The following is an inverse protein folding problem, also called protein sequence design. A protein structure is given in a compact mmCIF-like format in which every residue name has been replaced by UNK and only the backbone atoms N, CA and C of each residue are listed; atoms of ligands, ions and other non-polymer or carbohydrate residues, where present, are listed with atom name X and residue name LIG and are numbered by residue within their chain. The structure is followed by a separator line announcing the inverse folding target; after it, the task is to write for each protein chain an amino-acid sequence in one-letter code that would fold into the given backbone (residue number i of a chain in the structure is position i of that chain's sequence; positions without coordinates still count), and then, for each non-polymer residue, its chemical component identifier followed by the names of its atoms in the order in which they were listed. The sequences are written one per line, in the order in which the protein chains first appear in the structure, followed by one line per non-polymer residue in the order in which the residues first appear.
data_IF_532575446912
#
_entry.id   IF_532575446912
#
_cell.length_a   1.000
_cell.length_b   1.000
_cell.length_c   1.000
_cell.angle_alpha   90.00
_cell.angle_beta   90.00
_cell.angle_gamma   90.00
#
_symmetry.space_group_name_H-M   'P 1'
#
loop_
_entity.id
_entity.type
_entity.pdbx_description
1 polymer ?
#
# COMPACT_ATOMS: atom_id res chain seq x y z
N UNK A 1 29.65 -1.18 -14.67
CA UNK A 1 29.91 0.03 -14.15
C UNK A 1 27.81 0.33 -13.70
N UNK A 2 27.89 0.63 -12.49
CA UNK A 2 26.66 0.63 -11.56
C UNK A 2 26.33 2.21 -11.85
N UNK A 3 25.10 2.35 -13.06
CA UNK A 3 24.12 3.44 -13.19
C UNK A 3 23.68 4.05 -11.83
N UNK A 4 24.22 5.36 -11.49
CA UNK A 4 23.91 6.25 -10.22
C UNK A 4 22.40 6.57 -10.63
N UNK A 5 21.46 5.93 -9.70
CA UNK A 5 19.84 7.02 -9.47
C UNK A 5 20.13 7.58 -8.96
N UNK A 6 19.50 8.49 -9.78
CA UNK A 6 19.02 9.62 -9.63
C UNK A 6 18.11 9.45 -8.67
N UNK A 7 18.39 10.22 -7.27
CA UNK A 7 17.15 10.26 -6.40
C UNK A 7 16.65 11.89 -6.45
N UNK A 8 15.48 11.50 -7.13
CA UNK A 8 14.64 13.21 -7.20
C UNK A 8 14.57 13.99 -5.28
N UNK A 9 15.50 14.33 -5.43
CA UNK A 9 15.34 15.35 -3.83
C UNK A 9 14.14 16.39 -3.74
N UNK A 10 13.74 15.92 -2.24
CA UNK A 10 12.69 16.57 -2.10
C UNK A 10 13.45 17.86 -1.58
N UNK A 11 12.39 19.09 -2.27
CA UNK A 11 12.90 20.88 -2.17
C UNK A 11 13.41 20.78 -0.47
N UNK A 12 14.84 20.85 -0.42
CA UNK A 12 15.03 20.87 1.37
C UNK A 12 14.33 21.68 1.80
N UNK A 13 14.11 22.90 1.44
CA UNK A 13 13.17 23.59 2.01
C UNK A 13 10.82 23.06 2.89
N UNK A 14 11.02 21.77 2.29
CA UNK A 14 9.72 20.93 2.14
C UNK A 14 10.64 19.74 3.98
N UNK A 15 11.67 19.88 3.33
CA UNK A 15 12.08 18.41 4.27
C UNK A 15 12.55 19.34 5.73
N UNK A 16 12.54 20.29 5.43
CA UNK A 16 12.85 20.95 7.60
C UNK A 16 11.08 22.04 8.03
N UNK A 17 10.24 21.05 7.22
CA UNK A 17 8.89 21.49 7.65
C UNK A 17 8.07 20.61 8.04
N UNK A 18 8.20 20.24 9.46
CA UNK A 18 7.58 19.27 10.27
C UNK A 18 5.69 19.33 9.97
N UNK A 19 5.13 20.08 8.94
CA UNK A 19 3.95 20.35 9.10
C UNK A 19 3.29 20.15 7.77
N UNK A 20 4.74 19.84 6.53
CA UNK A 20 3.86 20.31 4.97
C UNK A 20 2.38 19.66 4.83
N UNK A 21 1.66 21.11 4.49
CA UNK A 21 0.07 20.36 4.41
C UNK A 21 0.20 20.21 2.77
N UNK A 22 -0.94 19.13 2.78
CA UNK A 22 -0.90 18.53 1.20
C UNK A 22 -1.35 19.60 0.28
N UNK A 23 -1.56 21.09 0.93
CA UNK A 23 -2.24 21.56 -0.71
C UNK A 23 -0.80 22.23 -1.19
N UNK A 24 0.41 22.32 0.03
CA UNK A 24 1.55 22.98 -0.61
C UNK A 24 2.46 22.27 -2.13
N UNK A 25 1.81 20.99 -1.94
CA UNK A 25 2.07 19.81 -2.99
C UNK A 25 1.51 20.19 -4.48
N UNK A 26 -0.03 20.84 -4.40
CA UNK A 26 -0.91 20.89 -5.35
C UNK A 26 -1.33 22.49 -5.26
N UNK A 27 -0.77 23.51 -5.66
CA UNK A 27 -1.12 25.10 -5.39
C UNK A 27 -2.28 25.12 -6.53
N UNK A 28 -3.17 25.51 -5.39
CA UNK A 28 -4.59 25.61 -6.07
C UNK A 28 -6.16 24.44 -5.83
N UNK A 29 -5.39 23.44 -5.14
CA UNK A 29 -6.08 22.26 -4.88
C UNK A 29 -6.27 22.59 -3.31
N UNK A 30 -7.51 22.45 -2.75
CA UNK A 30 -7.97 22.64 -1.34
C UNK A 30 -7.57 21.21 -0.87
N UNK A 31 -7.04 21.10 0.44
CA UNK A 31 -6.28 19.99 1.21
C UNK A 31 -7.58 18.77 1.08
N UNK A 32 -8.83 19.22 1.40
CA UNK A 32 -9.95 18.51 1.32
C UNK A 32 -10.38 17.88 0.05
N UNK A 33 -9.53 18.50 -1.07
CA UNK A 33 -9.48 17.45 -2.32
C UNK A 33 -8.48 16.70 -2.67
N UNK A 34 -7.42 16.47 -1.25
CA UNK A 34 -6.15 15.53 -2.03
C UNK A 34 -6.23 14.44 -1.04
N UNK A 35 -6.25 13.26 -1.46
CA UNK A 35 -6.08 12.48 -1.06
C UNK A 35 -4.80 11.78 -0.45
N UNK A 36 -4.07 11.24 0.45
CA UNK A 36 -2.62 10.37 0.95
C UNK A 36 -2.89 8.76 0.50
N UNK A 37 -1.92 8.10 -0.18
CA UNK A 37 -2.12 6.81 -0.67
C UNK A 37 -0.68 5.73 -0.36
N UNK A 38 -0.93 5.24 0.37
CA UNK A 38 -0.02 4.11 0.74
C UNK A 38 -0.58 2.69 0.27
N UNK A 39 0.39 1.38 0.76
CA UNK A 39 0.02 -0.53 0.57
C UNK A 39 1.13 -1.08 1.69
N UNK A 40 0.55 -1.67 1.72
CA UNK A 40 0.89 -3.16 2.76
C UNK A 40 1.08 -4.45 1.86
N UNK A 41 2.06 -4.78 2.36
CA UNK A 41 2.11 -6.30 1.94
C UNK A 41 2.90 -6.50 0.65
N UNK A 42 3.48 -5.47 0.33
CA UNK A 42 4.18 -5.85 -1.46
C UNK A 42 5.37 -6.61 -0.91
N UNK A 43 6.10 -6.62 -0.36
CA UNK A 43 7.27 -7.80 -0.11
C UNK A 43 7.04 -9.15 0.68
N UNK A 44 5.70 -9.70 0.85
CA UNK A 44 5.18 -10.92 1.13
C UNK A 44 5.37 -12.11 0.79
N UNK A 45 5.47 -13.06 1.17
CA UNK A 45 5.95 -14.40 0.26
C UNK A 45 3.52 -14.97 0.04
N UNK A 46 2.90 -14.38 1.23
CA UNK A 46 1.11 -14.63 0.79
C UNK A 46 0.51 -13.98 1.23
N UNK A 47 -0.30 -13.57 0.99
CA UNK A 47 -1.88 -13.07 0.79
C UNK A 47 -1.70 -11.86 -0.13
N UNK A 48 -2.51 -10.72 -0.01
CA UNK A 48 -3.02 -9.66 -0.87
C UNK A 48 -1.71 -8.56 -0.56
N UNK A 49 -1.71 -7.56 -1.79
CA UNK A 49 -1.34 -6.20 -1.46
C UNK A 49 -2.55 -5.48 -1.06
N UNK A 50 -2.49 -4.71 -0.36
CA UNK A 50 -4.06 -3.97 -0.13
C UNK A 50 -2.92 -2.32 0.11
N UNK A 51 -3.74 -1.46 -0.76
CA UNK A 51 -3.63 -0.19 -1.05
C UNK A 51 -5.06 0.32 0.27
N UNK A 52 -4.52 1.59 0.68
CA UNK A 52 -5.88 2.14 1.28
C UNK A 52 -5.29 3.95 0.60
N UNK A 53 -6.43 4.52 0.51
CA UNK A 53 -6.36 6.40 0.08
C UNK A 53 -7.40 6.51 1.23
N UNK A 54 -6.74 7.64 1.57
CA UNK A 54 -7.27 9.00 2.58
C UNK A 54 -7.54 10.53 2.24
N UNK A 55 -8.67 11.10 2.64
CA UNK A 55 -8.58 12.39 2.60
C UNK A 55 -9.34 12.60 4.29
N UNK A 56 -8.21 13.77 4.64
CA UNK A 56 -8.25 14.43 5.85
C UNK A 56 -9.08 15.42 5.86
N UNK A 57 -9.70 16.05 6.94
CA UNK A 57 -10.41 18.03 6.53
C UNK A 57 -9.01 19.01 7.04
N UNK A 58 -8.95 19.60 6.38
CA UNK A 58 -8.02 20.70 6.73
C UNK A 58 -7.81 21.27 8.39
N UNK A 59 -6.29 21.10 8.72
CA UNK A 59 -6.42 21.25 10.02
C UNK A 59 -6.72 20.28 10.96
N UNK A 60 -6.89 19.00 10.78
CA UNK A 60 -6.91 17.60 11.03
C UNK A 60 -5.64 16.93 12.27
N UNK A 61 -5.50 16.68 12.94
CA UNK A 61 -4.61 16.77 14.34
C UNK A 61 -4.91 15.28 14.59
N UNK A 62 -4.45 14.13 14.29
CA UNK A 62 -4.60 13.00 15.05
C UNK A 62 -3.76 12.84 15.32
N UNK A 63 -3.19 12.32 16.88
CA UNK A 63 -1.84 12.34 18.20
C UNK A 63 -1.09 10.56 17.74
N UNK A 64 -0.28 11.15 17.34
CA UNK A 64 0.74 9.99 17.41
C UNK A 64 0.38 9.27 15.73
N UNK A 65 0.19 10.25 14.47
CA UNK A 65 0.49 10.03 12.93
C UNK A 65 1.63 9.42 12.69
N UNK A 66 2.40 10.17 13.50
CA UNK A 66 3.62 10.56 12.48
C UNK A 66 4.67 9.64 13.05
N UNK A 67 4.16 8.81 13.92
CA UNK A 67 5.21 7.64 14.40
C UNK A 67 4.67 6.01 14.03
N UNK A 68 4.06 6.29 12.71
CA UNK A 68 3.21 4.94 12.30
C UNK A 68 3.98 3.67 12.28
N UNK A 69 5.62 4.13 11.58
CA UNK A 69 6.69 2.81 11.92
C UNK A 69 6.64 2.15 13.10
N UNK A 70 6.77 2.20 14.24
CA UNK A 70 7.26 2.29 15.59
C UNK A 70 5.54 1.36 16.06
N UNK A 71 4.93 1.45 16.25
CA UNK A 71 3.41 1.44 16.51
C UNK A 71 2.79 0.16 16.85
N UNK A 72 2.66 -0.32 18.05
CA UNK A 72 1.92 -1.58 18.97
C UNK A 72 0.97 -1.95 17.64
N UNK A 73 0.74 -2.98 17.62
CA UNK A 73 -0.90 -3.25 16.83
C UNK A 73 -1.89 -2.74 17.28
N UNK A 74 -2.00 -2.69 18.91
CA UNK A 74 -3.67 -2.26 19.37
C UNK A 74 -3.37 -0.75 18.93
N UNK A 75 -2.28 -0.27 19.43
CA UNK A 75 -1.87 1.83 18.87
C UNK A 75 -2.54 1.93 17.48
N UNK A 76 -1.97 0.85 16.70
CA UNK A 76 -2.31 0.98 14.93
C UNK A 76 -3.97 1.19 15.18
N UNK A 77 -4.46 -0.26 15.56
CA UNK A 77 -5.80 -0.46 15.39
C UNK A 77 -6.42 0.73 16.03
N UNK A 78 -6.23 1.34 17.38
CA UNK A 78 -7.24 2.94 17.91
C UNK A 78 -6.79 3.53 16.87
N UNK A 79 -5.66 3.83 16.53
CA UNK A 79 -5.40 4.70 15.38
C UNK A 79 -6.22 4.57 13.60
N UNK A 80 -6.59 3.58 13.57
CA UNK A 80 -6.84 3.40 11.95
C UNK A 80 -8.18 3.65 12.45
N UNK A 81 -9.35 3.42 13.62
CA UNK A 81 -10.53 3.78 14.54
C UNK A 81 -10.39 5.47 13.98
N UNK A 82 -9.68 6.00 15.11
CA UNK A 82 -9.37 7.59 15.04
C UNK A 82 -9.35 8.15 13.69
N UNK A 83 -8.64 7.94 12.80
CA UNK A 83 -8.67 8.06 11.22
C UNK A 83 -10.30 8.12 10.18
N UNK A 84 -10.62 6.63 10.95
CA UNK A 84 -11.94 6.27 9.96
C UNK A 84 -13.27 7.43 10.56
N UNK A 85 -13.20 7.75 11.68
CA UNK A 85 -13.94 8.64 11.91
C UNK A 85 -13.65 10.15 12.03
N UNK A 86 -12.77 10.77 11.98
CA UNK A 86 -12.37 12.14 11.08
C UNK A 86 -11.95 12.61 9.70
N UNK A 87 -11.74 11.16 8.67
CA UNK A 87 -11.66 11.49 7.57
C UNK A 87 -12.82 11.72 6.66
N UNK A 88 -12.41 12.58 5.87
CA UNK A 88 -13.53 12.75 4.97
C UNK A 88 -13.87 11.58 4.15
N UNK A 89 -12.91 11.37 3.61
CA UNK A 89 -13.23 9.48 2.51
C UNK A 89 -11.74 9.03 2.84
N UNK A 90 -12.41 7.91 2.89
CA UNK A 90 -11.36 6.87 3.09
C UNK A 90 -11.52 5.18 1.88
N UNK A 91 -10.93 4.51 1.49
CA UNK A 91 -10.90 3.79 0.72
C UNK A 91 -10.21 3.17 0.56
N UNK A 92 -10.18 1.66 0.06
CA UNK A 92 -9.48 0.39 -0.12
C UNK A 92 -9.48 -0.48 -1.35
N UNK A 93 -8.48 -0.85 -2.07
CA UNK A 93 -7.81 -1.55 -2.95
C UNK A 93 -7.20 -2.76 -2.55
N UNK A 94 -7.87 -4.05 -2.75
CA UNK A 94 -7.15 -5.31 -2.48
C UNK A 94 -6.65 -5.69 -3.74
N UNK A 95 -5.35 -6.68 -4.03
CA UNK A 95 -5.06 -7.65 -5.27
C UNK A 95 -4.66 -8.64 -5.11
N UNK A 96 -4.91 -9.76 -4.97
CA UNK A 96 -5.18 -11.18 -4.29
C UNK A 96 -3.69 -12.10 -5.12
N UNK A 97 -3.43 -12.61 -3.98
CA UNK A 97 -1.92 -13.99 -4.42
C UNK A 97 -2.02 -14.24 -6.38
N UNK A 98 -3.06 -14.49 -6.60
CA UNK A 98 -3.46 -15.08 -7.88
C UNK A 98 -2.89 -13.96 -8.89
N UNK A 99 -3.78 -12.85 -8.76
CA UNK A 99 -3.39 -11.87 -9.69
C UNK A 99 -2.01 -11.43 -9.37
N UNK A 100 -1.49 -11.30 -7.88
CA UNK A 100 -0.55 -10.49 -8.38
C UNK A 100 0.74 -11.50 -9.20
N UNK A 101 0.85 -12.79 -9.26
CA UNK A 101 0.94 -13.56 -10.04
C UNK A 101 1.17 -13.76 -11.21
N UNK A 102 0.03 -12.90 -11.77
CA UNK A 102 -0.10 -12.78 -13.33
C UNK A 102 0.34 -11.70 -13.80
N UNK A 103 0.18 -10.75 -13.21
CA UNK A 103 0.57 -9.03 -13.32
C UNK A 103 1.93 -8.56 -12.68
N UNK A 104 2.50 -9.32 -12.11
CA UNK A 104 3.35 -9.28 -10.58
C UNK A 104 3.03 -7.79 -9.86
N UNK A 105 4.01 -7.82 -9.10
CA UNK A 105 3.77 -7.23 -7.52
C UNK A 105 3.64 -5.68 -8.01
N UNK A 106 4.52 -4.89 -9.27
CA UNK A 106 4.78 -3.75 -9.46
C UNK A 106 2.82 -3.38 -10.05
N UNK A 107 2.36 -3.85 -11.01
CA UNK A 107 1.64 -3.85 -11.54
C UNK A 107 -0.05 -3.74 -10.77
N UNK A 108 0.20 -5.06 -9.64
CA UNK A 108 -1.08 -5.49 -8.68
C UNK A 108 -1.07 -4.51 -7.68
N UNK A 109 0.18 -3.53 -6.98
CA UNK A 109 0.31 -2.37 -6.37
C UNK A 109 -0.31 -1.09 -7.01
N UNK A 110 0.00 -0.64 -7.93
CA UNK A 110 -0.39 0.04 -8.79
C UNK A 110 -2.01 0.28 -8.90
N UNK A 111 -2.60 -1.55 -9.12
CA UNK A 111 -3.60 -1.35 -9.50
C UNK A 111 -4.64 -1.62 -7.88
N UNK A 112 -4.09 -1.69 -7.02
CA UNK A 112 -4.50 -1.48 -5.75
C UNK A 112 -4.83 -0.08 -4.93
N UNK A 113 -3.68 0.59 -5.56
CA UNK A 113 -3.92 1.95 -5.59
C UNK A 113 -5.22 2.93 -6.08
N UNK A 114 -5.17 2.28 -7.43
CA UNK A 114 -6.10 3.05 -8.42
C UNK A 114 -7.56 2.39 -7.52
N UNK A 115 -7.45 1.14 -7.27
CA UNK A 115 -8.94 0.75 -6.56
C UNK A 115 -9.44 2.00 -5.25
N UNK A 116 -8.01 1.91 -4.44
CA UNK A 116 -8.65 2.52 -3.49
C UNK A 116 -8.84 4.38 -3.49
N UNK A 117 -8.18 4.53 -4.04
CA UNK A 117 -8.89 5.99 -4.86
C UNK A 117 -10.04 6.15 -5.79
N UNK A 118 -10.67 5.47 -6.32
CA UNK A 118 -11.45 5.13 -7.27
C UNK A 118 -12.39 4.97 -6.28
N UNK A 119 -12.97 4.53 -5.32
CA UNK A 119 -14.28 4.37 -4.29
C UNK A 119 -14.27 5.23 -3.57
N UNK A 120 -13.88 6.36 -3.11
CA UNK A 120 -13.67 7.42 -2.39
C UNK A 120 -15.13 8.27 -2.58
N UNK A 121 -15.78 8.48 -1.57
CA UNK A 121 -16.80 9.18 -1.48
C UNK A 121 -16.45 10.59 -1.95
N UNK A 122 -15.27 10.70 -1.56
CA UNK A 122 -15.29 12.54 -2.51
C UNK A 122 -14.03 12.37 -2.84
N UNK A 123 -14.36 12.67 -4.63
CA UNK A 123 -13.24 12.70 -5.61
C UNK A 123 -11.93 13.68 -5.11
N UNK A 124 -11.13 12.80 -5.30
CA UNK A 124 -9.32 13.75 -5.06
C UNK A 124 -9.47 14.47 -6.32
N UNK A 125 -8.95 15.63 -6.11
CA UNK A 125 -8.45 16.65 -7.31
C UNK A 125 -6.81 16.24 -7.43
N UNK A 126 -6.17 15.89 -6.29
CA UNK A 126 -4.59 15.67 -6.11
C UNK A 126 -4.41 14.24 -5.16
N UNK A 127 -3.85 13.45 -5.68
CA UNK A 127 -3.09 12.31 -5.06
C UNK A 127 -1.49 12.06 -4.34
N UNK A 128 -1.19 12.43 -3.21
CA UNK A 128 -0.23 12.29 -2.55
C UNK A 128 0.36 10.87 -2.21
N UNK A 129 1.24 9.95 -2.98
CA UNK A 129 1.29 8.58 -2.86
C UNK A 129 2.89 8.66 -2.50
N UNK A 130 3.45 7.32 -1.26
CA UNK A 130 4.27 6.92 -0.71
C UNK A 130 4.75 5.98 -2.27
N UNK A 131 6.25 6.77 -2.11
CA UNK A 131 7.41 5.47 -2.57
C UNK A 131 7.29 6.93 -4.06
N UNK A 132 8.14 5.91 -5.06
CA UNK A 132 8.90 6.62 -6.83
C UNK A 132 8.08 6.23 -7.79
N UNK A 133 6.57 5.85 -7.43
CA UNK A 133 5.70 5.77 -8.90
C UNK A 133 4.16 6.10 -8.58
N UNK A 134 3.96 6.74 -9.49
CA UNK A 134 2.30 6.95 -9.95
C UNK A 134 1.62 5.86 -10.50
N UNK A 135 0.01 6.43 -10.08
CA UNK A 135 -0.65 5.34 -10.99
C UNK A 135 -0.97 5.84 -12.78
N UNK A 136 -0.84 4.53 -13.53
CA UNK A 136 -0.87 4.94 -14.81
C UNK A 136 -2.37 5.44 -15.19
N UNK A 137 -1.99 6.30 -16.27
CA UNK A 137 -3.78 7.01 -16.78
C UNK A 137 -4.91 6.07 -17.00
N UNK A 138 -4.61 5.02 -17.56
CA UNK A 138 -5.11 3.89 -18.27
C UNK A 138 -5.78 3.36 -17.35
N UNK A 139 -5.18 3.01 -16.33
CA UNK A 139 -5.62 2.22 -14.93
C UNK A 139 -6.79 3.04 -14.43
N UNK A 140 -6.68 4.18 -14.50
CA UNK A 140 -8.06 5.13 -14.01
C UNK A 140 -8.93 5.60 -15.11
N UNK A 141 -8.99 5.47 -16.51
CA UNK A 141 -9.61 5.54 -17.47
C UNK A 141 -10.61 4.20 -17.40
N UNK A 142 -10.01 2.49 -17.23
CA UNK A 142 -10.50 1.74 -16.86
C UNK A 142 -11.57 1.50 -15.76
N UNK A 143 -11.07 2.05 -14.53
CA UNK A 143 -11.55 1.85 -13.42
C UNK A 143 -12.71 2.81 -12.55
N UNK A 144 -12.36 4.27 -13.16
CA UNK A 144 -12.81 5.48 -12.72
C UNK A 144 -13.39 6.36 -14.01
N UNK A 145 -14.06 5.20 -15.10
CA UNK A 145 -14.56 5.75 -16.38
C UNK A 145 -15.75 7.02 -16.17
N UNK A 146 -16.12 7.52 -14.96
CA UNK A 146 -17.82 8.36 -14.72
C UNK A 146 -16.75 9.64 -14.16
N UNK A 147 -15.03 9.81 -14.32
CA UNK A 147 -14.43 10.58 -13.72
C UNK A 147 -14.06 11.36 -14.79
N UNK A 148 -14.42 13.07 -15.30
CA UNK A 148 -14.15 13.51 -16.03
C UNK A 148 -12.33 13.96 -16.59
N UNK A 149 -11.75 13.48 -15.42
CA UNK A 149 -10.14 14.03 -15.83
C UNK A 149 -9.29 12.92 -14.63
N UNK A 150 -8.39 12.28 -14.89
CA UNK A 150 -7.53 11.87 -13.90
C UNK A 150 -7.37 12.84 -13.05
N UNK A 151 -6.79 12.63 -11.16
CA UNK A 151 -6.73 14.02 -10.53
C UNK A 151 -4.84 14.01 -10.85
N UNK A 152 -4.58 14.90 -10.26
CA UNK A 152 -2.72 15.51 -10.51
C UNK A 152 -2.30 14.30 -9.50
N UNK A 153 -1.31 14.01 -9.70
CA UNK A 153 -0.28 13.08 -8.85
C UNK A 153 1.01 13.52 -8.53
N UNK A 154 1.73 12.98 -7.38
CA UNK A 154 2.58 13.58 -6.44
C UNK A 154 3.07 12.13 -5.87
N UNK A 155 4.57 11.43 -6.01
CA UNK A 155 5.19 10.52 -5.72
C UNK A 155 6.32 10.78 -4.65
N UNK A 156 6.23 10.64 -3.41
CA UNK A 156 7.02 11.19 -2.28
C UNK A 156 7.86 10.04 -1.55
N UNK A 157 9.16 10.10 -1.85
CA UNK A 157 9.77 8.71 -1.10
C UNK A 157 9.56 9.32 0.31
N UNK A 158 9.59 7.87 1.38
CA UNK A 158 8.92 8.20 2.63
C UNK A 158 8.05 8.90 2.70
N UNK A 159 6.98 9.08 2.59
CA UNK A 159 5.73 10.15 2.35
C UNK A 159 5.27 9.41 3.50
N UNK A 160 5.52 8.71 3.83
CA UNK A 160 4.25 8.12 5.24
C UNK A 160 4.68 8.03 6.73
N UNK A 161 6.54 9.07 6.98
CA UNK A 161 6.90 9.73 7.37
C UNK A 161 6.69 10.90 7.49
N UNK A 162 6.43 11.73 6.01
CA UNK A 162 6.67 12.94 5.80
C UNK A 162 5.21 13.51 5.65
N UNK A 163 4.25 12.83 5.18
CA UNK A 163 3.04 13.45 5.20
C UNK A 163 1.79 12.80 5.65
N UNK A 164 0.98 13.74 6.78
CA UNK A 164 0.00 12.88 7.68
C UNK A 164 -0.71 12.22 7.33
N UNK A 165 -1.37 12.74 5.60
CA UNK A 165 -2.21 11.97 5.26
C UNK A 165 -1.92 10.15 4.22
N UNK A 166 -0.69 10.61 3.78
CA UNK A 166 -0.04 9.17 3.47
C UNK A 166 0.35 8.25 4.74
N UNK A 167 0.75 8.99 5.57
CA UNK A 167 0.55 8.37 7.54
C UNK A 167 -0.72 7.44 7.43
N UNK A 168 -1.81 8.29 7.48
CA UNK A 168 -2.72 8.05 7.46
C UNK A 168 -3.41 6.30 6.86
N UNK A 169 -2.90 6.89 5.04
CA UNK A 169 -3.59 5.77 4.42
C UNK A 169 -2.60 4.22 4.76
N UNK A 170 -1.26 4.89 5.21
CA UNK A 170 -0.33 3.72 5.89
C UNK A 170 -0.94 2.65 6.62
N UNK A 171 -1.57 3.33 7.81
CA UNK A 171 -2.33 3.00 9.41
C UNK A 171 -3.43 2.19 8.82
N UNK A 172 -4.25 2.44 7.97
CA UNK A 172 -4.95 2.17 7.14
C UNK A 172 -5.13 0.72 6.53
N UNK A 173 -4.31 1.17 5.82
CA UNK A 173 -3.92 -0.05 4.78
C UNK A 173 -2.81 -1.37 5.45
N UNK A 174 -2.27 -0.84 6.09
CA UNK A 174 -1.55 -2.26 7.57
C UNK A 174 -2.41 -3.11 8.27
N UNK A 175 -3.06 -2.17 8.91
CA UNK A 175 -4.63 -2.35 9.95
C UNK A 175 -5.32 -3.61 9.11
N UNK A 176 -5.90 -3.28 8.05
CA UNK A 176 -7.06 -4.24 6.98
C UNK A 176 -6.34 -5.13 6.49
N UNK A 177 -4.60 -5.04 6.66
CA UNK A 177 -4.29 -6.48 5.76
C UNK A 177 -3.81 -7.12 7.07
N UNK A 178 -3.52 -6.73 7.89
CA UNK A 178 -3.23 -7.55 9.27
C UNK A 178 -4.46 -8.41 9.41
N UNK A 179 -5.64 -7.79 9.74
CA UNK A 179 -6.94 -8.30 9.66
C UNK A 179 -7.22 -9.40 8.93
N UNK A 180 -6.97 -9.27 7.22
CA UNK A 180 -7.23 -10.60 6.43
C UNK A 180 -5.83 -11.49 7.01
N UNK A 181 -4.86 -11.08 7.66
CA UNK A 181 -3.90 -12.37 7.22
C UNK A 181 -4.23 -13.09 8.57
N UNK A 182 -5.11 -12.52 9.47
CA UNK A 182 -5.71 -13.40 11.11
C UNK A 182 -6.75 -13.94 10.16
N UNK A 183 -7.51 -14.24 9.43
CA UNK A 183 -8.45 -14.60 9.00
C UNK A 183 -8.54 -15.74 8.02
N UNK A 184 -6.96 -15.35 7.39
CA UNK A 184 -6.44 -16.80 6.39
C UNK A 184 -5.32 -17.61 7.46
N UNK A 185 -4.90 -17.19 8.69
CA UNK A 185 -4.56 -17.83 9.20
C UNK A 185 -5.38 -19.41 9.45
N UNK A 186 -6.49 -18.61 9.99
CA UNK A 186 -7.80 -19.81 10.57
C UNK A 186 -8.62 -20.48 9.44
N UNK A 187 -7.95 -19.97 7.98
CA UNK A 187 -8.81 -20.66 6.26
C UNK A 187 -7.71 -22.11 6.45
N UNK A 188 -5.99 -21.29 6.43
CA UNK A 188 -5.04 -22.37 6.15
C UNK A 188 -4.23 -22.45 7.11
N UNK A 189 -4.23 -23.21 8.11
CA UNK A 189 -3.58 -23.13 9.65
C UNK A 189 -2.58 -23.88 9.43
N UNK A 190 -1.72 -24.06 10.25
CA UNK A 190 0.13 -24.10 10.20
C UNK A 190 0.85 -23.62 9.55
N UNK A 191 0.25 -22.90 8.48
CA UNK A 191 1.66 -21.52 8.04
C UNK A 191 1.91 -20.59 9.27
N UNK A 192 1.06 -19.91 9.60
CA UNK A 192 1.24 -19.14 11.01
C UNK A 192 1.18 -17.84 10.19
N UNK A 193 0.09 -17.52 9.32
CA UNK A 193 -0.05 -16.19 9.19
C UNK A 193 -0.14 -14.99 10.04
N UNK A 194 -1.07 -15.54 11.06
CA UNK A 194 -1.22 -14.54 11.93
C UNK A 194 -0.17 -13.98 12.50
N UNK A 195 0.94 -14.77 12.90
CA UNK A 195 2.69 -14.20 13.46
C UNK A 195 3.23 -13.41 12.43
N UNK A 196 3.55 -13.72 11.39
CA UNK A 196 4.57 -13.52 10.53
C UNK A 196 3.91 -12.20 9.16
N UNK A 197 2.54 -12.57 9.28
CA UNK A 197 1.48 -12.01 8.20
C UNK A 197 2.14 -12.03 7.04
N UNK A 198 2.36 -12.95 6.34
CA UNK A 198 2.96 -13.57 5.35
C UNK A 198 4.37 -13.15 4.61
N UNK A 199 4.74 -12.29 5.85
CA UNK A 199 6.60 -12.32 5.45
C UNK A 199 7.13 -13.66 5.45
N UNK A 200 8.44 -13.23 4.51
CA UNK A 200 9.11 -14.84 4.33
C UNK A 200 10.36 -14.94 5.67
N UNK A 201 9.83 -15.25 7.21
CA UNK A 201 10.48 -15.45 8.61
C UNK A 201 10.54 -17.17 8.02
N UNK A 202 11.16 -17.49 8.80
CA UNK A 202 12.12 -18.71 9.25
C UNK A 202 11.01 -19.84 8.92
N UNK A 203 10.06 -19.26 9.94
CA UNK A 203 8.97 -20.30 10.28
C UNK A 203 7.76 -20.44 9.32
N UNK A 204 7.38 -19.24 8.13
CA UNK A 204 6.89 -19.31 7.13
C UNK A 204 7.94 -20.23 6.13
N UNK A 205 8.95 -20.15 5.99
CA UNK A 205 9.95 -21.17 5.10
C UNK A 205 9.67 -22.76 5.01
N UNK A 206 9.82 -22.78 6.56
CA UNK A 206 9.52 -24.17 7.15
C UNK A 206 8.46 -24.70 6.90
N UNK A 207 7.01 -23.78 7.13
CA UNK A 207 5.68 -24.62 6.64
C UNK A 207 5.97 -24.89 5.07
N UNK A 208 6.27 -23.60 4.34
CA UNK A 208 6.21 -24.10 2.94
C UNK A 208 7.15 -24.71 2.45
N UNK A 209 8.14 -25.75 3.26
CA UNK A 209 8.50 -27.38 2.93
C UNK A 209 7.76 -28.34 3.46
N UNK A 210 6.96 -27.95 4.36
CA UNK A 210 6.28 -29.30 4.47
C UNK A 210 4.89 -29.19 4.26
N UNK A 211 4.41 -28.21 4.53
CA UNK A 211 2.81 -28.49 3.77
C UNK A 211 2.77 -27.64 1.94
N UNK A 212 3.85 -27.38 1.67
CA UNK A 212 3.69 -26.57 0.28
C UNK A 212 3.07 -25.43 -0.03
N UNK A 213 2.69 -24.86 -0.84
CA UNK A 213 2.33 -23.44 -0.96
C UNK A 213 0.38 -23.78 -1.16
N UNK A 214 0.24 -23.39 -0.17
CA UNK A 214 -1.49 -22.85 -0.50
C UNK A 214 -1.62 -22.06 -1.68
N UNK A 215 -3.06 -21.96 -1.66
CA UNK A 215 -3.49 -20.58 -3.08
C UNK A 215 -3.37 -18.90 -2.66
N UNK A 216 -3.28 -18.64 -1.56
CA UNK A 216 -3.06 -17.59 -0.84
C UNK A 216 -1.26 -17.13 -1.23
N UNK A 217 -0.48 -18.32 -1.11
CA UNK A 217 1.27 -18.03 -2.02
C UNK A 217 1.27 -17.40 -3.14
N UNK A 218 2.01 -16.50 -3.54
CA UNK A 218 3.00 -16.09 -4.30
C UNK A 218 3.45 -16.42 -5.33
N UNK A 219 2.80 -17.83 -5.85
CA UNK A 219 4.29 -18.66 -6.39
C UNK A 219 5.20 -18.26 -7.62
N UNK A 220 5.13 -16.68 -7.82
CA UNK A 220 6.12 -16.47 -8.75
C UNK A 220 7.19 -15.73 -7.62
N UNK A 221 7.33 -15.64 -6.29
CA UNK A 221 8.20 -15.05 -5.63
C UNK A 221 9.13 -15.97 -4.97
N UNK A 222 10.03 -15.46 -5.47
CA UNK A 222 11.55 -16.43 -5.05
C UNK A 222 11.30 -17.18 -3.25
N UNK A 223 11.72 -18.61 -3.60
CA UNK A 223 11.45 -19.34 -2.56
C UNK A 223 10.36 -19.60 -1.73
N UNK A 224 9.29 -19.68 -2.93
CA UNK A 224 7.73 -20.06 -2.42
C UNK A 224 7.39 -21.03 -3.19
N UNK A 225 8.14 -21.39 -4.74
CA UNK A 225 8.09 -22.79 -5.32
C UNK A 225 9.41 -23.48 -4.94
N UNK A 226 9.78 -24.67 -5.09
CA UNK A 226 10.99 -25.05 -5.30
C UNK A 226 11.87 -24.82 -6.20
N UNK A 227 13.58 -24.99 -6.13
CA UNK A 227 13.98 -24.18 -7.48
C UNK A 227 14.11 -24.79 -8.61
N UNK A 228 13.49 -25.96 -8.25
CA UNK A 228 13.47 -27.21 -9.43
C UNK A 228 12.03 -26.93 -10.68
N UNK A 229 11.09 -25.87 -10.07
CA UNK A 229 9.90 -25.60 -10.58
C UNK A 229 9.61 -24.03 -11.35
N UNK A 230 10.91 -23.49 -10.73
CA UNK A 230 11.40 -21.69 -11.18
C UNK A 230 11.89 -22.04 -12.59
N UNK A 231 12.94 -23.14 -12.77
CA UNK A 231 13.59 -23.14 -13.87
C UNK A 231 13.04 -23.83 -15.07
N UNK A 232 11.45 -24.25 -15.11
CA UNK A 232 11.07 -24.82 -16.04
C UNK A 232 10.09 -23.32 -16.67
N UNK A 233 9.50 -22.66 -15.88
CA UNK A 233 9.24 -21.41 -16.74
C UNK A 233 10.18 -20.63 -16.98
N UNK A 234 11.30 -20.52 -17.04
CA UNK A 234 11.66 -19.34 -17.46
C UNK A 234 12.80 -20.26 -19.08
N UNK A 235 12.22 -21.07 -19.79
CA UNK A 235 12.29 -21.92 -20.85
C UNK A 235 11.49 -22.09 -21.96
N UNK A 236 10.67 -20.73 -21.61
CA UNK A 236 9.43 -21.27 -22.66
C UNK A 236 9.17 -19.43 -23.12
N UNK A 237 10.47 -18.47 -23.16
CA UNK A 237 10.50 -17.27 -23.82
C UNK A 237 11.10 -17.37 -25.19
#
# INVERSE_FOLDING_TARGET
MAGRKKSVSVPEELLLCPSAKPGDWFPGIPVSAVAGIDEAGRGCLAGPVVAAAVILPEGAVIPGLADSKVLSPTRRDGLAAEIGAVALAWGLGVVWSPEIDRINILQATLKAMCHAASVLKVRPKGLLIDGNQTIPEPLFRQRAACWPSSPRQKSIVDGDALVPVISAASIIAKTFRDMLMDKLDHRYPGYGFAKHKGYGSKEHFAALRELGPCPMHRKTFRGVLPEQQTARQGSLL
#
